data_IF_568575413368
#
_entry.id   IF_568575413368
#
_cell.length_a   1.000
_cell.length_b   1.000
_cell.length_c   1.000
_cell.angle_alpha   90.00
_cell.angle_beta   90.00
_cell.angle_gamma   90.00
#
_symmetry.space_group_name_H-M   'P 1'
#
loop_
_entity.id
_entity.type
_entity.pdbx_description
1 polymer ?
#
# COMPACT_ATOMS: atom_id res chain seq x y z
N UNK A 1 15.40 -14.12 2.71
CA UNK A 1 16.27 -15.37 2.46
C UNK A 1 14.75 -16.26 3.76
N UNK A 2 14.49 -15.61 4.74
CA UNK A 2 13.54 -16.40 5.81
C UNK A 2 12.36 -16.38 5.02
N UNK A 3 11.55 -15.43 4.29
CA UNK A 3 10.42 -15.53 3.88
C UNK A 3 10.28 -16.20 2.30
N UNK A 4 11.49 -16.49 1.80
CA UNK A 4 11.85 -17.68 0.61
C UNK A 4 11.38 -19.03 1.28
N UNK A 5 12.32 -19.55 2.30
CA UNK A 5 12.13 -20.49 3.14
C UNK A 5 10.63 -20.70 3.92
N UNK A 6 10.06 -20.02 4.35
CA UNK A 6 8.41 -20.20 4.60
C UNK A 6 7.57 -20.32 3.36
N UNK A 7 7.74 -19.57 2.11
CA UNK A 7 7.10 -19.58 0.97
C UNK A 7 7.27 -21.03 0.52
N UNK A 8 8.57 -21.72 0.80
CA UNK A 8 9.13 -22.88 0.47
C UNK A 8 8.79 -24.07 1.14
N UNK A 9 8.34 -24.07 2.28
CA UNK A 9 7.96 -24.98 3.20
C UNK A 9 6.08 -24.69 3.09
N UNK A 10 5.48 -23.79 3.41
CA UNK A 10 3.69 -23.53 3.07
C UNK A 10 3.59 -24.38 1.59
N UNK A 11 4.26 -24.42 0.41
CA UNK A 11 3.70 -24.97 -1.17
C UNK A 11 4.13 -26.20 -0.19
N UNK A 12 5.09 -26.90 0.18
CA UNK A 12 5.43 -28.28 0.16
C UNK A 12 4.38 -29.23 1.41
N UNK A 13 3.98 -27.93 2.03
CA UNK A 13 2.40 -28.71 3.24
C UNK A 13 1.28 -28.92 2.61
N UNK A 14 1.25 -29.97 3.04
CA UNK A 14 -0.82 -30.20 2.59
C UNK A 14 -1.42 -29.85 3.21
N UNK A 15 -1.42 -28.33 3.82
CA UNK A 15 -2.39 -27.19 4.40
C UNK A 15 -2.96 -26.05 3.20
N UNK A 16 -4.07 -25.52 3.72
CA UNK A 16 -3.73 -23.97 3.55
C UNK A 16 -3.09 -23.34 4.28
N UNK A 17 -2.70 -22.40 3.61
CA UNK A 17 -1.92 -21.26 4.10
C UNK A 17 -2.35 -20.35 3.14
N UNK A 18 -2.41 -18.58 3.97
CA UNK A 18 -2.41 -17.28 3.34
C UNK A 18 -1.38 -16.26 4.02
N UNK A 19 -1.70 -15.19 3.71
CA UNK A 19 -1.03 -13.70 4.14
C UNK A 19 -2.24 -12.58 3.93
N UNK A 20 -1.83 -11.94 4.98
CA UNK A 20 -2.70 -10.93 5.41
C UNK A 20 -2.65 -9.38 4.52
N UNK A 21 -2.74 -9.70 2.93
CA UNK A 21 -2.67 -8.67 2.15
C UNK A 21 -3.77 -8.16 1.92
N UNK A 22 -4.23 -7.04 2.50
CA UNK A 22 -5.65 -6.24 2.92
C UNK A 22 -6.16 -5.65 2.04
N UNK A 23 -5.53 -5.02 1.08
CA UNK A 23 -5.55 -4.21 0.36
C UNK A 23 -6.96 -5.06 -0.86
N UNK A 24 -6.17 -6.36 -1.10
CA UNK A 24 -6.97 -6.84 -2.18
C UNK A 24 -7.75 -7.41 -1.80
N UNK A 25 -8.45 -7.70 -0.25
CA UNK A 25 -9.44 -8.03 0.19
C UNK A 25 -10.97 -6.89 0.25
N UNK A 26 -10.28 -5.51 0.31
CA UNK A 26 -10.94 -3.84 0.41
C UNK A 26 -11.49 -3.68 -0.91
N UNK A 27 -12.86 -3.52 -0.55
CA UNK A 27 -14.26 -3.65 -1.26
C UNK A 27 -13.88 -2.80 -2.31
N UNK A 28 -12.99 -1.54 -2.71
CA UNK A 28 -12.81 -0.64 -3.05
C UNK A 28 -11.77 -1.03 -4.40
N UNK A 29 -10.21 -1.29 -3.84
CA UNK A 29 -9.89 -2.44 -4.35
C UNK A 29 -10.37 -3.66 -5.58
N UNK A 30 -11.53 -3.49 -4.80
CA UNK A 30 -12.20 -5.37 -5.43
C UNK A 30 -13.13 -4.64 -6.77
N UNK A 31 -13.45 -3.42 -6.51
CA UNK A 31 -14.48 -2.91 -7.50
C UNK A 31 -13.45 -2.33 -8.78
N UNK A 32 -12.29 -1.46 -8.10
CA UNK A 32 -11.33 -1.14 -9.32
C UNK A 32 -10.84 -2.28 -10.20
N UNK A 33 -10.56 -3.57 -9.38
CA UNK A 33 -9.96 -4.36 -10.17
C UNK A 33 -11.12 -5.44 -10.75
N UNK A 34 -12.11 -5.29 -10.57
CA UNK A 34 -13.37 -6.31 -11.84
C UNK A 34 -13.30 -5.57 -12.64
N UNK A 35 -13.22 -3.65 -12.66
CA UNK A 35 -13.79 -2.85 -13.43
C UNK A 35 -12.35 -3.40 -14.65
N UNK A 36 -10.97 -3.25 -14.55
CA UNK A 36 -10.17 -3.88 -15.18
C UNK A 36 -10.55 -5.05 -15.96
N UNK A 37 -11.11 -5.90 -15.02
CA UNK A 37 -11.05 -7.37 -15.81
C UNK A 37 -12.39 -6.93 -16.50
N UNK A 38 -12.93 -6.83 -16.52
CA UNK A 38 -14.80 -6.29 -17.43
C UNK A 38 -13.96 -5.61 -19.00
N UNK A 39 -12.97 -5.33 -18.91
CA UNK A 39 -11.87 -4.88 -19.83
C UNK A 39 -12.69 -3.49 -20.23
N UNK A 40 -13.44 -2.55 -19.43
CA UNK A 40 -14.49 -1.49 -19.23
C UNK A 40 -13.25 0.00 -19.43
N UNK A 41 -12.33 -0.03 -19.00
CA UNK A 41 -10.65 0.76 -19.17
C UNK A 41 -10.38 0.70 -20.79
N UNK A 42 -10.46 -0.37 -21.32
CA UNK A 42 -9.44 -0.94 -22.65
C UNK A 42 -8.15 -1.69 -21.79
N UNK A 43 -7.12 -1.54 -22.66
CA UNK A 43 -5.59 -1.48 -21.88
C UNK A 43 -5.66 -0.75 -21.25
N UNK A 44 -5.10 -1.04 -19.73
CA UNK A 44 -4.35 -0.70 -18.91
C UNK A 44 -3.16 0.05 -19.11
N UNK A 45 -2.75 1.33 -18.78
CA UNK A 45 -1.28 2.33 -19.35
C UNK A 45 -0.97 2.54 -18.16
N UNK A 46 -1.47 3.41 -17.30
CA UNK A 46 -0.80 4.31 -16.13
C UNK A 46 -1.24 3.57 -14.75
N UNK A 47 -0.47 3.67 -13.81
CA UNK A 47 -1.02 3.11 -12.43
C UNK A 47 -0.28 4.16 -11.55
N UNK A 48 -1.52 4.96 -10.23
CA UNK A 48 -0.71 5.96 -9.54
C UNK A 48 -1.10 5.83 -8.23
N UNK A 49 -0.41 5.55 -7.65
CA UNK A 49 -0.88 5.26 -5.88
C UNK A 49 -0.15 6.45 -5.13
N UNK A 50 -0.70 7.03 -4.08
CA UNK A 50 -0.27 7.74 -3.10
C UNK A 50 -0.70 7.31 -1.85
N UNK A 51 -0.27 7.19 -0.68
CA UNK A 51 -0.50 6.59 0.84
C UNK A 51 0.86 7.82 1.97
N UNK A 52 -0.14 9.15 2.09
CA UNK A 52 0.66 9.98 2.49
C UNK A 52 -0.26 9.91 4.03
N UNK A 53 0.33 9.59 5.46
CA UNK A 53 -0.28 10.00 6.25
C UNK A 53 0.91 10.90 7.21
N UNK A 54 0.40 11.28 8.68
CA UNK A 54 1.40 11.62 9.81
C UNK A 54 1.95 10.41 10.46
N UNK A 55 3.20 10.31 10.32
CA UNK A 55 3.75 9.49 11.27
C UNK A 55 3.48 9.01 12.33
N UNK A 56 3.56 7.56 12.96
CA UNK A 56 3.28 7.10 14.66
C UNK A 56 4.28 7.36 15.04
N UNK A 57 3.24 7.61 16.62
CA UNK A 57 4.53 7.74 17.82
C UNK A 57 5.25 6.26 18.18
N UNK A 58 6.57 7.29 18.69
CA UNK A 58 7.38 5.91 19.15
C UNK A 58 6.45 4.93 19.90
N UNK A 59 7.01 3.58 20.08
CA UNK A 59 6.43 2.70 20.90
C UNK A 59 5.23 1.72 19.97
N UNK A 60 4.51 2.02 19.22
CA UNK A 60 3.40 2.25 18.53
C UNK A 60 3.79 1.15 17.15
N UNK A 61 4.90 0.36 17.25
CA UNK A 61 5.59 -0.85 16.71
C UNK A 61 6.16 -0.63 15.97
N UNK A 62 5.74 0.37 14.45
CA UNK A 62 5.90 0.56 13.20
C UNK A 62 7.99 0.64 12.98
N UNK A 63 8.43 1.49 13.96
CA UNK A 63 10.34 1.28 14.27
C UNK A 63 10.64 0.26 14.40
N UNK A 64 10.09 -0.71 14.77
CA UNK A 64 10.71 -2.11 14.94
C UNK A 64 10.32 -3.11 13.91
N UNK A 65 9.47 -2.71 12.59
CA UNK A 65 8.68 -3.58 11.61
C UNK A 65 10.25 -3.34 10.84
N UNK A 66 10.21 -2.09 11.05
CA UNK A 66 11.06 -1.73 9.52
C UNK A 66 11.06 -0.10 8.81
N UNK A 67 11.83 0.08 7.81
CA UNK A 67 11.55 1.28 7.19
C UNK A 67 9.99 1.57 6.71
N UNK A 68 9.34 2.83 6.85
CA UNK A 68 7.92 2.71 6.34
C UNK A 68 7.86 2.18 5.19
N UNK A 69 8.75 2.56 3.74
CA UNK A 69 8.60 2.18 2.74
C UNK A 69 8.08 0.18 2.74
N UNK A 70 8.92 -0.43 3.63
CA UNK A 70 9.28 -1.67 3.26
C UNK A 70 7.97 -2.09 4.33
N UNK A 71 7.48 -1.54 5.28
CA UNK A 71 6.55 -2.11 6.38
C UNK A 71 5.19 -1.55 5.65
N UNK A 72 4.91 -0.65 5.19
CA UNK A 72 3.59 0.01 4.55
C UNK A 72 3.88 -0.11 3.36
N UNK A 73 4.41 0.59 2.46
CA UNK A 73 4.59 0.64 0.92
C UNK A 73 4.94 -0.97 0.05
N UNK A 74 4.60 -2.42 0.97
CA UNK A 74 4.54 -3.36 0.47
C UNK A 74 3.48 -3.87 -0.11
N UNK A 75 2.20 -3.35 0.87
CA UNK A 75 1.08 -3.26 0.50
C UNK A 75 0.70 -2.62 -0.76
N UNK A 76 1.28 -1.38 -1.15
CA UNK A 76 0.83 -1.13 -2.64
C UNK A 76 1.58 -1.09 -3.60
N UNK A 77 3.23 -1.47 -3.58
CA UNK A 77 3.87 -2.65 -4.89
C UNK A 77 3.02 -3.60 -4.60
N UNK A 78 2.52 -4.42 -4.10
CA UNK A 78 1.43 -5.35 -4.03
C UNK A 78 0.11 -5.17 -4.61
N UNK A 79 -0.38 -4.48 -4.12
CA UNK A 79 -1.56 -3.97 -4.90
C UNK A 79 -1.52 -3.95 -6.67
N UNK A 80 -0.51 -2.76 -7.11
CA UNK A 80 -0.01 -2.55 -8.04
C UNK A 80 0.04 -3.05 -8.93
N UNK A 81 1.18 -4.54 -8.87
CA UNK A 81 1.22 -5.66 -9.22
C UNK A 81 -0.27 -6.47 -9.39
N UNK A 82 -1.03 -6.32 -8.59
CA UNK A 82 -1.97 -7.54 -8.67
C UNK A 82 -3.56 -6.76 -9.89
N UNK A 83 -3.22 -5.49 -10.29
CA UNK A 83 -3.91 -4.80 -10.87
C UNK A 83 -2.80 -5.06 -12.15
N UNK A 84 -1.47 -4.68 -12.82
CA UNK A 84 -0.88 -4.98 -13.23
C UNK A 84 -0.85 -6.59 -14.02
N UNK A 85 -1.31 -7.13 -13.41
CA UNK A 85 -1.12 -8.81 -13.93
C UNK A 85 -0.06 -9.27 -13.75
N UNK A 86 1.27 -8.73 -13.91
CA UNK A 86 2.58 -9.13 -14.33
C UNK A 86 3.52 -8.56 -13.29
N UNK A 87 4.75 -8.85 -13.78
CA UNK A 87 6.20 -8.31 -12.51
C UNK A 87 6.13 -7.01 -12.76
N UNK A 88 7.46 -6.06 -11.99
CA UNK A 88 7.79 -4.77 -12.52
C UNK A 88 9.21 -5.17 -13.66
N UNK A 89 9.98 -4.01 -14.37
CA UNK A 89 10.06 -4.48 -15.37
C UNK A 89 11.59 -3.10 -15.33
N UNK A 90 10.89 -1.98 -14.93
CA UNK A 90 12.21 -0.79 -14.08
C UNK A 90 11.35 -0.02 -13.83
N UNK A 91 12.46 0.88 -12.61
CA UNK A 91 12.36 1.08 -11.53
C UNK A 91 13.52 2.85 -11.58
N UNK A 92 12.76 3.29 -10.83
CA UNK A 92 13.61 4.96 -10.39
C UNK A 92 13.05 5.51 -8.57
N UNK A 93 13.67 5.22 -7.68
CA UNK A 93 13.34 5.55 -6.61
C UNK A 93 13.87 7.04 -6.36
N UNK A 94 13.58 7.41 -5.56
CA UNK A 94 13.85 9.22 -4.59
C UNK A 94 13.07 9.10 -3.41
N UNK A 95 13.70 9.50 -2.24
CA UNK A 95 13.39 9.50 -0.89
C UNK A 95 13.99 10.65 -0.60
N UNK A 96 13.62 11.05 0.61
CA UNK A 96 14.16 12.13 1.58
C UNK A 96 13.95 12.01 2.94
N UNK A 97 15.31 12.29 3.69
CA UNK A 97 15.41 12.27 4.63
C UNK A 97 14.14 13.98 5.47
N UNK A 98 14.01 13.32 6.39
CA UNK A 98 13.38 14.48 7.11
C UNK A 98 14.03 14.20 8.21
N UNK A 99 14.14 14.99 9.36
CA UNK A 99 14.59 15.12 10.36
C UNK A 99 15.68 14.28 10.74
N UNK A 100 15.79 13.51 12.08
CA UNK A 100 16.56 12.53 12.46
C UNK A 100 16.32 11.06 12.40
N UNK A 101 14.99 11.31 11.35
CA UNK A 101 15.03 9.42 10.88
C UNK A 101 16.11 8.48 10.33
N UNK A 102 16.49 7.54 10.76
CA UNK A 102 17.42 6.70 10.28
C UNK A 102 17.29 6.35 8.57
N UNK A 103 16.20 6.20 8.32
CA UNK A 103 15.84 5.56 7.02
C UNK A 103 14.62 6.52 6.59
N UNK A 104 14.38 6.83 4.68
CA UNK A 104 13.29 8.08 4.47
C UNK A 104 11.77 7.57 4.84
N UNK A 105 11.26 8.21 5.67
CA UNK A 105 10.08 7.93 5.48
C UNK A 105 8.88 8.88 4.66
N UNK A 106 9.72 8.92 3.56
CA UNK A 106 8.75 8.83 2.43
C UNK A 106 9.70 8.56 0.87
N UNK A 107 9.01 7.85 0.45
CA UNK A 107 9.82 7.24 -1.03
C UNK A 107 8.89 7.12 -1.96
N UNK A 108 9.07 7.64 -3.12
CA UNK A 108 8.30 7.72 -4.33
C UNK A 108 9.34 6.36 -5.26
N UNK A 109 8.57 5.97 -5.91
CA UNK A 109 8.95 4.84 -6.65
C UNK A 109 8.51 4.72 -8.18
N UNK A 110 8.88 5.07 -9.29
CA UNK A 110 8.34 5.09 -10.96
C UNK A 110 8.91 4.43 -11.63
N UNK A 111 8.24 3.64 -13.12
CA UNK A 111 8.85 2.76 -13.36
C UNK A 111 7.42 2.37 -14.58
N UNK A 112 7.91 1.03 -15.26
CA UNK A 112 7.13 0.17 -15.88
C UNK A 112 7.62 -1.48 -15.00
N UNK A 113 5.94 -1.97 -16.07
CA UNK A 113 5.88 -3.34 -15.46
C UNK A 113 6.05 -4.10 -16.93
N UNK A 114 6.27 -5.39 -17.22
CA UNK A 114 6.52 -5.98 -18.07
C UNK A 114 5.61 -5.88 -18.97
N UNK A 115 4.34 -5.91 -19.14
CA UNK A 115 3.28 -4.83 -20.13
C UNK A 115 3.34 -3.60 -20.73
N UNK A 116 4.43 -3.00 -19.92
CA UNK A 116 4.44 -1.77 -20.54
C UNK A 116 3.81 -0.49 -19.48
N UNK A 117 2.99 -1.04 -18.95
CA UNK A 117 1.70 0.03 -18.06
C UNK A 117 3.30 0.44 -17.18
N UNK A 118 2.80 2.09 -17.62
CA UNK A 118 4.04 3.18 -16.46
C UNK A 118 3.01 2.79 -14.88
N UNK A 119 3.74 2.69 -14.09
CA UNK A 119 3.38 3.17 -12.62
C UNK A 119 4.06 4.01 -11.98
N UNK A 120 3.29 4.79 -10.53
CA UNK A 120 4.07 5.41 -9.83
C UNK A 120 3.60 5.36 -8.75
N UNK A 121 4.38 4.91 -7.03
CA UNK A 121 4.27 4.88 -6.06
C UNK A 121 4.56 5.37 -5.62
N UNK A 122 4.30 6.16 -4.40
CA UNK A 122 3.99 7.17 -3.52
C UNK A 122 3.91 6.66 -2.03
N UNK A 123 4.96 6.50 -0.94
CA UNK A 123 4.78 6.25 0.36
C UNK A 123 5.25 7.06 1.27
N UNK A 124 4.92 7.57 2.46
CA UNK A 124 5.35 8.22 3.42
C UNK A 124 4.83 8.72 4.60
N UNK A 125 5.25 8.30 5.99
CA UNK A 125 4.32 9.04 7.47
C UNK A 125 5.39 10.07 7.82
N UNK A 126 5.52 10.94 6.73
CA UNK A 126 5.99 12.83 7.37
C UNK A 126 4.42 13.70 6.87
N UNK A 127 3.25 13.34 6.46
CA UNK A 127 2.32 14.11 5.63
C UNK A 127 1.80 14.64 7.00
N UNK A 128 2.35 16.18 7.11
CA UNK A 128 1.66 17.17 8.23
C UNK A 128 1.92 16.70 9.64
N UNK A 129 2.57 16.20 9.81
CA UNK A 129 3.26 15.27 10.80
C UNK A 129 3.23 16.46 12.24
N UNK A 130 3.21 17.50 11.91
CA UNK A 130 3.82 19.07 12.99
C UNK A 130 2.48 19.71 12.93
N UNK A 131 1.21 19.39 12.27
CA UNK A 131 0.50 20.31 11.53
C UNK A 131 -0.36 20.33 12.76
N UNK A 132 -0.99 21.91 12.93
CA UNK A 132 -2.16 21.73 14.09
C UNK A 132 -3.00 20.75 14.02
N UNK A 133 -3.67 20.90 12.54
CA UNK A 133 -5.08 19.78 12.18
C UNK A 133 -4.32 18.72 11.47
N UNK A 134 -3.80 17.66 11.64
CA UNK A 134 -3.47 16.40 10.93
C UNK A 134 -4.14 15.90 9.37
N UNK A 135 -3.72 15.25 8.96
CA UNK A 135 -4.43 15.11 7.73
C UNK A 135 -4.05 14.10 6.72
N UNK A 136 -4.46 13.42 6.00
CA UNK A 136 -3.61 12.27 5.13
C UNK A 136 -4.09 12.58 3.36
N UNK A 137 -3.04 12.13 2.48
CA UNK A 137 -3.65 11.95 1.41
C UNK A 137 -2.87 10.59 0.85
N UNK A 138 -4.44 9.90 -0.02
CA UNK A 138 -4.80 8.34 -0.10
C UNK A 138 -5.15 8.85 -1.40
N UNK A 139 -4.91 8.11 -2.73
CA UNK A 139 -5.64 7.63 -3.48
C UNK A 139 -5.06 6.40 -4.57
N UNK A 140 -5.95 6.04 -5.66
CA UNK A 140 -5.57 5.34 -6.65
C UNK A 140 -5.88 5.87 -7.94
N UNK A 141 -5.10 5.85 -8.87
CA UNK A 141 -5.45 6.93 -10.22
C UNK A 141 -5.27 5.73 -11.21
N UNK A 142 -6.20 4.59 -11.97
CA UNK A 142 -5.93 3.54 -13.09
C UNK A 142 -6.44 4.30 -13.91
N UNK A 143 -5.80 4.46 -15.26
CA UNK A 143 -5.63 5.28 -16.38
C UNK A 143 -5.52 4.47 -17.57
N UNK A 144 -6.74 3.90 -18.23
CA UNK A 144 -6.79 2.85 -20.08
C UNK A 144 -7.01 3.70 -20.23
N UNK A 145 -7.19 2.98 -21.81
CA UNK A 145 -7.20 3.45 -23.05
C UNK A 145 -8.24 3.82 -23.19
N UNK A 146 -9.48 3.66 -22.77
CA UNK A 146 -10.79 3.67 -22.88
C UNK A 146 -11.39 3.95 -21.54
N UNK A 147 -11.28 4.66 -20.74
CA UNK A 147 -11.60 4.19 -19.20
C UNK A 147 -10.36 4.97 -18.32
N UNK A 148 -11.08 5.35 -16.99
CA UNK A 148 -10.55 5.44 -16.39
C UNK A 148 -11.25 4.80 -14.70
N UNK A 149 -10.13 4.67 -13.51
CA UNK A 149 -10.95 4.11 -12.25
C UNK A 149 -10.07 4.91 -11.35
N UNK A 150 -10.75 5.72 -9.92
CA UNK A 150 -9.90 6.38 -9.50
C UNK A 150 -10.96 5.76 -7.84
N UNK A 151 -9.90 5.94 -6.80
CA UNK A 151 -9.96 5.98 -5.82
C UNK A 151 -9.58 6.85 -4.57
N UNK A 152 -10.19 7.68 -3.86
CA UNK A 152 -9.79 8.32 -2.80
C UNK A 152 -10.42 7.91 -1.32
N UNK A 153 -10.02 7.67 -0.07
CA UNK A 153 -10.46 7.78 1.39
C UNK A 153 -10.36 8.49 2.17
N UNK A 154 -11.03 8.73 3.48
CA UNK A 154 -10.08 9.27 4.72
C UNK A 154 -10.46 8.61 5.49
N UNK A 155 -10.02 7.74 5.56
CA UNK A 155 -10.39 5.94 6.76
C UNK A 155 -11.39 6.18 7.03
N UNK A 156 -12.87 6.83 7.40
CA UNK A 156 -13.99 6.56 7.83
C UNK A 156 -14.67 6.14 6.27
N UNK A 157 -14.38 7.12 5.31
CA UNK A 157 -14.79 6.29 4.12
C UNK A 157 -14.63 6.24 2.79
N UNK A 158 -14.54 5.72 1.81
CA UNK A 158 -13.49 5.40 1.16
C UNK A 158 -14.93 5.87 -0.50
N UNK A 159 -14.50 6.58 -1.40
CA UNK A 159 -15.04 6.82 -2.65
C UNK A 159 -14.38 5.99 -4.07
N UNK A 160 -14.87 5.58 -4.73
CA UNK A 160 -14.32 5.02 -5.92
C UNK A 160 -15.24 5.24 -7.04
N UNK A 161 -14.44 6.29 -8.27
CA UNK A 161 -15.17 6.42 -9.22
C UNK A 161 -14.86 5.79 -10.57
N UNK A 162 -15.93 4.98 -11.20
CA UNK A 162 -15.44 4.19 -11.99
C UNK A 162 -16.32 4.96 -13.84
N UNK A 163 -15.50 4.90 -14.40
CA UNK A 163 -15.80 5.82 -15.93
C UNK A 163 -14.81 4.85 -16.82
N UNK A 164 -16.04 3.73 -17.59
CA UNK A 164 -15.60 2.87 -18.39
C UNK A 164 -16.63 3.37 -19.75
N UNK A 165 -16.05 2.18 -20.83
CA UNK A 165 -16.89 2.16 -22.01
C UNK A 165 -18.36 1.90 -21.84
N UNK A 166 -18.68 1.20 -20.80
CA UNK A 166 -20.49 0.66 -21.11
C UNK A 166 -20.92 1.48 -19.61
N UNK A 167 -19.98 1.81 -18.54
CA UNK A 167 -20.36 2.04 -17.65
C UNK A 167 -20.15 3.21 -16.91
N UNK A 168 -20.61 4.06 -16.20
CA UNK A 168 -20.12 5.16 -15.16
C UNK A 168 -20.50 4.96 -13.80
N UNK A 169 -20.03 4.56 -13.09
CA UNK A 169 -20.26 4.59 -11.23
C UNK A 169 -19.50 5.38 -10.45
N UNK A 170 -20.29 5.96 -9.29
CA UNK A 170 -19.77 6.96 -8.02
C UNK A 170 -20.19 5.51 -6.94
N UNK A 171 -19.64 4.80 -6.14
CA UNK A 171 -19.80 4.19 -5.32
C UNK A 171 -18.79 4.76 -3.97
N UNK A 172 -19.41 5.00 -3.12
CA UNK A 172 -19.35 5.62 -1.18
C UNK A 172 -20.13 4.61 -0.71
N UNK A 173 -18.15 3.73 0.19
CA UNK A 173 -19.22 3.37 0.82
C UNK A 173 -18.03 3.66 2.28
N UNK A 174 -18.51 3.07 3.61
CA UNK A 174 -17.37 2.85 4.62
C UNK A 174 -16.09 2.64 4.21
N UNK A 175 -15.06 2.92 4.56
CA UNK A 175 -13.57 2.40 4.46
C UNK A 175 -13.47 0.88 4.80
N UNK A 176 -13.92 0.27 6.01
CA UNK A 176 -13.95 -0.96 6.28
C UNK A 176 -12.54 -1.50 7.43
N UNK A 177 -11.63 -0.67 7.37
CA UNK A 177 -10.40 -1.16 7.72
C UNK A 177 -9.24 -1.96 6.95
N UNK A 178 -8.47 -2.94 7.95
CA UNK A 178 -7.69 -3.87 6.99
C UNK A 178 -8.67 -5.15 6.87
N UNK A 179 -9.96 -5.45 6.80
CA UNK A 179 -10.77 -6.61 6.21
C UNK A 179 -9.87 -7.94 6.84
N UNK A 180 -9.67 -7.76 7.71
CA UNK A 180 -9.19 -9.14 8.36
C UNK A 180 -10.39 -10.54 8.20
N UNK A 181 -11.32 -9.98 8.92
CA UNK A 181 -12.97 -10.36 9.01
C UNK A 181 -12.93 -11.30 7.88
N UNK A 182 -12.90 -10.31 6.69
CA UNK A 182 -13.30 -11.01 5.25
C UNK A 182 -12.26 -12.25 5.14
N UNK A 183 -10.97 -11.89 5.07
CA UNK A 183 -9.78 -12.69 5.54
C UNK A 183 -10.01 -14.39 5.78
N UNK A 184 -10.46 -14.39 6.92
CA UNK A 184 -10.84 -15.24 7.97
C UNK A 184 -11.47 -15.93 7.31
N UNK A 185 -12.85 -15.16 6.94
CA UNK A 185 -14.35 -15.82 6.71
C UNK A 185 -13.69 -16.94 5.14
N UNK A 186 -12.94 -16.30 3.95
CA UNK A 186 -12.56 -16.54 3.09
C UNK A 186 -11.65 -17.75 3.19
N UNK A 187 -10.77 -18.32 4.00
CA UNK A 187 -10.39 -19.34 4.91
C UNK A 187 -10.71 -19.91 5.48
N UNK A 188 -11.68 -19.78 6.34
CA UNK A 188 -12.73 -20.82 6.56
C UNK A 188 -13.20 -21.62 5.67
N UNK A 189 -13.92 -20.65 4.78
CA UNK A 189 -14.89 -21.64 3.75
C UNK A 189 -13.70 -22.89 2.95
N UNK A 190 -12.42 -22.24 2.70
CA UNK A 190 -11.45 -23.26 2.14
C UNK A 190 -11.57 -24.61 2.82
N UNK A 191 -11.23 -24.55 4.33
CA UNK A 191 -11.09 -25.55 5.39
C UNK A 191 -12.34 -26.56 5.24
N UNK A 192 -13.81 -25.49 4.92
CA UNK A 192 -14.67 -26.21 5.25
C UNK A 192 -15.45 -27.09 3.95
N UNK A 193 -14.38 -26.28 2.54
CA UNK A 193 -15.05 -26.86 1.04
C UNK A 193 -13.34 -28.01 1.10
N UNK A 194 -12.62 -28.44 1.96
CA UNK A 194 -11.32 -28.84 1.60
C UNK A 194 -10.94 -28.46 -0.26
N UNK A 195 -11.14 -27.13 -0.78
CA UNK A 195 -10.42 -26.50 -1.92
C UNK A 195 -9.91 -24.87 -1.51
N UNK A 196 -8.97 -24.09 -1.94
CA UNK A 196 -8.43 -23.25 -1.86
C UNK A 196 -9.45 -22.27 -2.37
N UNK A 197 -9.73 -21.29 -1.54
CA UNK A 197 -10.54 -20.17 -2.16
C UNK A 197 -9.74 -19.22 -3.47
N UNK A 198 -10.09 -18.90 -4.24
CA UNK A 198 -9.16 -18.29 -5.32
C UNK A 198 -8.47 -16.69 -4.68
N UNK A 199 -9.33 -16.24 -4.11
CA UNK A 199 -9.27 -15.01 -3.64
C UNK A 199 -8.24 -14.63 -1.99
N UNK A 200 -7.89 -15.95 -1.61
CA UNK A 200 -6.84 -15.69 -0.33
C UNK A 200 -5.20 -15.17 -1.36
N UNK A 201 -4.91 -14.52 -0.91
CA UNK A 201 -3.04 -14.15 -1.13
C UNK A 201 -2.53 -15.42 -0.99
N UNK A 202 -1.59 -15.62 -1.81
CA UNK A 202 -0.48 -16.68 -1.42
C UNK A 202 0.68 -15.93 -0.55
N UNK A 203 1.35 -16.85 0.22
CA UNK A 203 2.57 -16.56 0.84
C UNK A 203 3.57 -15.65 -0.07
N UNK A 204 3.40 -16.67 -0.89
CA UNK A 204 4.73 -15.89 -2.40
C UNK A 204 4.23 -14.97 -2.75
N UNK A 205 2.69 -14.33 -2.73
CA UNK A 205 2.79 -12.85 -2.94
C UNK A 205 3.38 -11.79 -2.62
N UNK A 206 3.28 -12.13 -1.12
CA UNK A 206 3.91 -11.08 0.01
C UNK A 206 5.36 -11.29 -0.19
N UNK A 207 6.01 -12.20 -0.04
CA UNK A 207 7.65 -12.62 -0.34
C UNK A 207 7.89 -11.35 -1.43
N UNK A 208 7.37 -11.94 -2.69
CA UNK A 208 7.50 -11.13 -3.81
C UNK A 208 7.23 -9.33 -3.71
N UNK A 209 6.33 -9.04 -2.85
CA UNK A 209 5.94 -7.50 -2.92
C UNK A 209 7.18 -7.19 -1.85
N UNK A 210 7.69 -7.58 -0.90
CA UNK A 210 8.66 -7.56 0.38
C UNK A 210 9.82 -7.64 -0.16
N UNK A 211 10.20 -8.05 -1.35
CA UNK A 211 11.56 -7.96 -2.08
C UNK A 211 11.54 -6.56 -3.08
N UNK A 212 10.49 -6.97 -3.86
CA UNK A 212 9.97 -5.49 -4.85
C UNK A 212 10.21 -4.11 -3.58
N UNK A 213 9.88 -3.98 -2.37
CA UNK A 213 10.11 -3.04 -1.98
C UNK A 213 11.31 -2.90 -1.19
N UNK A 214 11.54 -3.61 -0.89
CA UNK A 214 12.86 -3.52 -0.27
C UNK A 214 14.46 -3.01 -1.67
N UNK A 215 13.99 -3.75 -3.09
CA UNK A 215 14.41 -3.38 -3.71
C UNK A 215 14.71 -1.78 -4.19
N UNK A 216 13.21 -1.64 -4.23
CA UNK A 216 13.02 0.34 -4.50
C UNK A 216 13.52 1.04 -3.15
N UNK A 217 13.13 0.39 -2.04
CA UNK A 217 13.79 1.32 -1.26
C UNK A 217 15.51 1.27 -1.20
N UNK A 218 16.14 0.31 -1.73
CA UNK A 218 17.46 0.66 -1.75
C UNK A 218 18.34 0.93 -3.21
N UNK A 219 17.34 1.38 -4.00
CA UNK A 219 17.45 2.07 -5.29
C UNK A 219 17.34 3.43 -4.80
N UNK A 220 16.71 3.94 -3.90
CA UNK A 220 16.69 5.08 -3.52
C UNK A 220 17.65 5.35 -2.28
N UNK A 221 18.28 4.78 -2.10
CA UNK A 221 19.56 5.18 -1.36
C UNK A 221 20.96 5.04 -2.09
N UNK A 222 20.44 4.43 -3.40
CA UNK A 222 21.79 4.88 -4.17
C UNK A 222 21.57 6.32 -5.13
N UNK A 223 20.48 6.99 -4.82
CA UNK A 223 20.58 8.52 -4.91
C UNK A 223 20.89 9.35 -3.94
N UNK A 224 21.33 10.48 -4.30
CA UNK A 224 21.23 11.06 -3.01
C UNK A 224 20.65 11.63 -2.69
N UNK A 225 20.03 11.06 -1.15
CA UNK A 225 18.98 11.80 0.03
C UNK A 225 18.79 13.05 0.42
N UNK A 226 18.33 14.17 -0.07
CA UNK A 226 18.62 15.25 0.57
C UNK A 226 18.03 15.14 2.03
N UNK A 227 18.86 15.83 3.31
CA UNK A 227 18.50 16.03 4.65
C UNK A 227 17.55 17.16 4.39
N UNK A 228 16.48 17.15 5.13
CA UNK A 228 15.31 18.06 5.44
C UNK A 228 15.35 18.45 6.36
N UNK A 229 14.70 19.99 6.77
CA UNK A 229 15.09 20.41 8.42
C UNK A 229 16.25 20.51 9.30
N UNK A 230 15.33 21.10 10.47
CA UNK A 230 16.47 20.39 11.81
C UNK A 230 16.57 18.89 12.04
N UNK A 231 17.74 18.68 12.55
CA UNK A 231 18.10 17.29 12.76
C UNK A 231 17.69 17.17 14.28
N UNK A 232 16.02 17.63 14.49
CA UNK A 232 15.88 16.56 15.72
C UNK A 232 15.29 15.54 16.05
N UNK A 233 15.78 15.02 16.99
CA UNK A 233 15.65 13.72 17.31
C UNK A 233 14.16 13.49 17.04
N UNK A 234 13.54 11.52 17.18
CA UNK A 234 12.31 11.15 16.79
C UNK A 234 11.86 11.87 18.25
N UNK A 235 11.97 11.41 19.26
CA UNK A 235 11.50 12.22 20.56
C UNK A 235 10.98 13.45 21.05
N UNK A 236 12.05 14.40 20.22
CA UNK A 236 11.73 15.62 20.23
C UNK A 236 10.61 15.71 19.41
N UNK A 237 10.38 15.47 17.87
CA UNK A 237 9.47 15.72 17.33
C UNK A 237 7.75 14.80 17.94
N UNK A 238 8.35 13.49 18.95
CA UNK A 238 7.15 13.19 19.52
C UNK A 238 6.73 13.66 20.67
N UNK A 239 7.56 14.29 21.28
CA UNK A 239 7.08 15.08 22.46
C UNK A 239 6.42 16.13 21.77
N UNK A 240 6.64 17.37 21.07
CA UNK A 240 6.34 18.50 20.58
C UNK A 240 4.59 18.33 20.05
N UNK A 241 4.38 16.73 19.26
CA UNK A 241 3.30 16.06 18.72
C UNK A 241 2.33 16.22 20.12
N UNK A 242 2.86 15.20 20.89
CA UNK A 242 2.08 14.95 21.96
C UNK A 242 1.70 16.34 22.84
N UNK A 243 1.83 17.36 22.84
CA UNK A 243 1.33 18.45 23.04
C UNK A 243 0.65 19.47 22.18
N UNK A 244 0.81 18.95 21.31
CA UNK A 244 -0.35 19.56 20.62
C UNK A 244 -1.97 19.51 20.46
N UNK A 245 -2.70 20.38 21.16
CA UNK A 245 -4.54 20.25 21.18
C UNK A 245 -4.95 19.31 20.35
N UNK A 246 -4.81 18.98 19.06
CA UNK A 246 -5.34 18.54 18.11
C UNK A 246 -4.30 17.05 17.60
N UNK A 247 -3.09 16.72 18.09
CA UNK A 247 -2.21 15.81 17.96
C UNK A 247 -3.08 14.38 17.83
N UNK A 248 -2.68 13.40 16.71
CA UNK A 248 -3.28 12.33 16.30
C UNK A 248 -4.44 11.82 15.80
N UNK A 249 -5.35 12.76 15.34
CA UNK A 249 -6.52 12.82 14.89
C UNK A 249 -7.18 11.89 13.96
N UNK A 250 -5.98 11.19 13.45
CA UNK A 250 -6.21 10.27 12.48
C UNK A 250 -6.04 8.91 13.00
N UNK A 251 -4.90 8.79 13.97
CA UNK A 251 -4.43 8.06 15.27
C UNK A 251 -4.86 7.13 16.00
N UNK A 252 -5.76 8.00 16.61
CA UNK A 252 -6.72 7.64 18.33
C UNK A 252 -6.93 6.65 17.59
N UNK A 253 -6.53 5.74 18.37
CA UNK A 253 -7.10 4.62 18.91
C UNK A 253 -8.60 4.79 19.12
N UNK A 254 -9.88 3.54 19.00
CA UNK A 254 -11.22 4.13 19.37
C UNK A 254 -11.08 3.64 20.63
#
# INVERSE_FOLDING_TARGET
DKEWEVVDITEKAACFSTVNLYLRNAWYHQAIKQFIDQGEIGELAILRICHMTPGLAPGEGHEYEGPAFHDCGMHYVDIARWYAGCEYKTWHSQGVNMWSYKDPWWVQCHGTFQNGVVFDITQGFVYGQLSKDQTHNSYVDIIGTKGIARMTHDFKTAVVDLRGVTQTERIEKPFGGKNIDVLCDLFADSIETGTRNPKLPLIRDSAIASEYAWTFLHDAYTHDLPAIGELETLEQIWERRRNMKNGYGLLQKP
#
